data_IF_803406128514
#
_entry.id   IF_803406128514
#
_cell.length_a   1.000
_cell.length_b   1.000
_cell.length_c   1.000
_cell.angle_alpha   90.00
_cell.angle_beta   90.00
_cell.angle_gamma   90.00
#
_symmetry.space_group_name_H-M   'P 1'
#
loop_
_entity.id
_entity.type
_entity.pdbx_description
1 polymer ?
#
# COMPACT_ATOMS: atom_id res chain seq x y z
N UNK A 1 6.93 3.56 15.06
CA UNK A 1 7.31 3.27 13.70
C UNK A 1 7.51 2.05 13.20
N UNK A 2 6.31 1.87 12.28
CA UNK A 2 5.47 0.38 11.98
C UNK A 2 5.35 0.30 10.58
N UNK A 3 5.63 -0.36 10.09
CA UNK A 3 5.02 -0.20 8.38
C UNK A 3 3.44 -1.04 9.06
N UNK A 4 2.68 -0.20 8.52
CA UNK A 4 1.04 -0.36 8.52
C UNK A 4 0.77 -1.68 7.36
N UNK A 5 1.03 -2.80 7.39
CA UNK A 5 0.71 -4.10 6.46
C UNK A 5 0.01 -4.91 7.41
N UNK A 6 -0.64 -6.04 6.89
CA UNK A 6 -1.72 -6.39 7.43
C UNK A 6 -0.76 -7.80 8.93
N UNK A 7 0.28 -7.96 8.83
CA UNK A 7 0.93 -8.40 9.76
C UNK A 7 0.95 -7.04 11.35
N UNK A 8 0.46 -5.74 10.98
CA UNK A 8 0.61 -4.84 12.33
C UNK A 8 -1.16 -4.47 12.30
N UNK A 9 -1.91 -4.58 10.88
CA UNK A 9 -3.31 -4.76 10.67
C UNK A 9 -4.29 -5.26 11.12
N UNK A 10 -4.36 -6.03 12.12
CA UNK A 10 -5.08 -6.81 12.47
C UNK A 10 -6.42 -6.83 12.45
N UNK A 11 -7.27 -7.55 11.61
CA UNK A 11 -8.74 -7.26 11.42
C UNK A 11 -9.54 -6.15 10.74
N UNK A 12 -8.54 -5.21 9.31
CA UNK A 12 -8.58 -4.37 8.41
C UNK A 12 -8.72 -4.98 7.48
N UNK A 13 -9.16 -6.23 6.97
CA UNK A 13 -9.46 -6.75 6.03
C UNK A 13 -10.90 -6.63 4.82
N UNK A 14 -10.50 -6.41 3.77
CA UNK A 14 -10.00 -7.39 3.02
C UNK A 14 -8.36 -6.67 2.18
N UNK A 15 -8.01 -7.54 1.70
CA UNK A 15 -6.15 -7.43 1.52
C UNK A 15 -5.75 -7.17 -0.12
N UNK A 16 -5.90 -5.95 -0.43
CA UNK A 16 -4.85 -6.01 -1.53
C UNK A 16 -3.00 -6.34 -1.64
N UNK A 17 -3.00 -7.39 -2.66
CA UNK A 17 -1.87 -8.08 -2.28
C UNK A 17 -0.29 -7.80 -3.45
N UNK A 18 0.82 -6.69 -3.43
CA UNK A 18 1.78 -6.39 -3.36
C UNK A 18 2.50 -6.93 -4.14
N UNK A 19 3.21 -7.54 -5.46
CA UNK A 19 3.94 -8.41 -5.44
C UNK A 19 5.11 -8.07 -6.45
N UNK A 20 6.30 -8.70 -6.11
CA UNK A 20 7.25 -8.44 -7.32
C UNK A 20 7.87 -9.81 -7.49
N UNK A 21 7.89 -10.09 -8.83
CA UNK A 21 8.24 -11.19 -9.80
C UNK A 21 9.24 -11.67 -10.24
N UNK A 22 9.94 -12.70 -10.42
CA UNK A 22 11.09 -12.27 -12.09
C UNK A 22 10.40 -12.30 -13.36
N UNK A 23 9.14 -12.90 -13.35
CA UNK A 23 8.44 -12.99 -15.00
C UNK A 23 7.18 -12.75 -14.43
N UNK A 24 6.52 -12.08 -15.96
CA UNK A 24 4.80 -11.59 -15.85
C UNK A 24 4.29 -13.16 -15.35
N UNK A 25 3.34 -12.89 -15.02
CA UNK A 25 1.77 -13.56 -15.11
C UNK A 25 0.89 -13.78 -16.62
N UNK A 26 1.10 -15.39 -16.63
CA UNK A 26 0.47 -15.53 -18.32
C UNK A 26 -0.90 -15.42 -17.99
N UNK A 27 -1.48 -14.50 -18.03
CA UNK A 27 -2.66 -14.73 -17.34
C UNK A 27 -3.97 -14.37 -18.70
N UNK A 28 -5.09 -15.04 -18.69
CA UNK A 28 -6.36 -14.67 -19.93
C UNK A 28 -6.58 -12.91 -19.51
N UNK A 29 -7.25 -12.31 -20.65
CA UNK A 29 -7.70 -10.85 -20.67
C UNK A 29 -8.93 -11.05 -19.44
N UNK A 30 -9.06 -10.40 -18.75
CA UNK A 30 -10.22 -10.68 -17.42
C UNK A 30 -10.40 -12.16 -16.71
N UNK A 31 -9.38 -12.59 -16.36
CA UNK A 31 -9.07 -13.80 -15.50
C UNK A 31 -8.34 -13.49 -14.29
N UNK A 32 -9.07 -13.89 -12.97
CA UNK A 32 -8.02 -13.62 -11.74
C UNK A 32 -6.61 -14.31 -11.55
N UNK A 33 -5.54 -14.49 -11.52
CA UNK A 33 -4.36 -14.86 -10.77
C UNK A 33 -5.22 -15.90 -9.97
N UNK A 34 -4.45 -17.35 -10.06
CA UNK A 34 -4.36 -18.58 -8.86
C UNK A 34 -3.16 -17.92 -7.62
N UNK A 35 -3.58 -17.69 -6.33
CA UNK A 35 -2.61 -17.24 -5.45
C UNK A 35 -1.54 -17.96 -5.56
N UNK A 36 -1.47 -19.15 -5.49
CA UNK A 36 -0.16 -20.12 -5.86
C UNK A 36 0.75 -19.67 -6.76
N UNK A 37 0.26 -18.70 -7.69
CA UNK A 37 1.41 -18.74 -9.20
C UNK A 37 2.05 -17.37 -8.22
N UNK A 38 1.83 -16.74 -7.29
CA UNK A 38 2.33 -15.20 -7.01
C UNK A 38 3.08 -15.13 -5.77
N UNK A 39 2.06 -16.02 -4.46
CA UNK A 39 2.54 -15.77 -3.25
C UNK A 39 3.92 -15.78 -2.68
N UNK A 40 4.51 -16.31 -3.14
CA UNK A 40 6.31 -16.49 -3.11
C UNK A 40 6.68 -14.65 -3.06
N UNK A 41 5.89 -13.85 -4.14
CA UNK A 41 6.65 -12.94 -4.51
C UNK A 41 5.86 -11.59 -3.93
N UNK A 42 4.55 -12.13 -3.22
CA UNK A 42 3.99 -10.82 -1.98
C UNK A 42 5.04 -10.71 -1.03
N UNK A 43 5.26 -9.09 -1.15
CA UNK A 43 6.19 -8.37 0.02
C UNK A 43 5.02 -7.30 1.02
N UNK A 44 4.08 -7.21 0.47
CA UNK A 44 2.95 -6.38 0.97
C UNK A 44 1.57 -6.50 0.96
N UNK A 45 0.89 -6.99 2.29
CA UNK A 45 -0.72 -6.71 1.88
C UNK A 45 -1.16 -5.65 2.65
N UNK A 46 -1.75 -4.66 1.67
CA UNK A 46 -2.01 -3.29 1.83
C UNK A 46 -3.65 -3.48 2.09
N UNK A 47 -4.39 -3.07 3.50
CA UNK A 47 -5.75 -3.27 3.84
C UNK A 47 -6.42 -2.39 3.07
N UNK A 48 -7.78 -2.18 2.57
CA UNK A 48 -8.69 -1.62 1.87
C UNK A 48 -8.46 -0.58 3.11
N UNK A 49 -9.02 -0.29 3.59
CA UNK A 49 -9.36 0.45 4.98
C UNK A 49 -8.42 1.58 4.94
N UNK A 50 -6.93 0.93 4.38
CA UNK A 50 -5.69 1.57 5.20
C UNK A 50 -5.71 2.57 3.51
N UNK A 51 -6.47 1.71 2.38
CA UNK A 51 -6.15 2.27 1.17
C UNK A 51 -7.22 4.10 1.47
N UNK A 52 -8.22 3.51 2.01
CA UNK A 52 -9.27 4.62 2.17
C UNK A 52 -8.79 5.98 3.10
N UNK A 53 -7.68 5.35 3.85
CA UNK A 53 -7.28 6.62 4.63
C UNK A 53 -6.14 7.49 4.04
N UNK A 54 -5.63 6.49 3.18
CA UNK A 54 -4.36 7.64 2.27
C UNK A 54 -5.42 8.19 1.56
N UNK A 55 -6.66 7.89 0.66
CA UNK A 55 -7.17 8.72 0.32
C UNK A 55 -8.20 10.09 0.23
N UNK A 56 -8.81 9.59 1.68
CA UNK A 56 -9.06 10.28 2.77
C UNK A 56 -8.60 11.97 3.03
N UNK A 57 -7.07 11.54 3.90
CA UNK A 57 -6.47 12.51 3.94
C UNK A 57 -5.30 12.98 2.88
N UNK A 58 -5.01 12.66 1.90
CA UNK A 58 -4.63 13.30 0.89
C UNK A 58 -5.74 13.83 0.06
N UNK A 59 -6.83 13.33 0.07
CA UNK A 59 -7.52 13.92 -1.16
C UNK A 59 -7.72 13.96 -2.02
N UNK A 60 -7.00 12.56 -2.39
CA UNK A 60 -7.05 12.21 -3.87
C UNK A 60 -7.55 10.76 -3.99
N UNK A 61 -7.09 9.90 -5.45
CA UNK A 61 -8.02 8.62 -5.42
C UNK A 61 -7.03 7.82 -5.13
N UNK A 62 -7.24 6.50 -5.37
CA UNK A 62 -5.83 5.79 -5.45
C UNK A 62 -5.26 5.48 -6.90
N UNK A 63 -4.13 5.24 -6.47
CA UNK A 63 -3.06 5.26 -7.97
C UNK A 63 -3.70 3.99 -8.45
N UNK A 64 -4.20 2.94 -8.16
CA UNK A 64 -4.48 1.77 -8.74
C UNK A 64 -5.75 1.35 -8.58
N UNK A 65 -6.63 0.76 -9.13
CA UNK A 65 -7.52 -0.27 -9.23
C UNK A 65 -7.42 -1.12 -8.11
N UNK A 66 -8.54 -0.86 -6.61
CA UNK A 66 -8.32 -1.70 -5.78
C UNK A 66 -8.82 -3.29 -6.11
N UNK A 67 -9.86 -3.15 -7.03
CA UNK A 67 -10.51 -4.56 -7.46
C UNK A 67 -9.98 -5.13 -8.85
N UNK A 68 -9.07 -4.51 -9.08
CA UNK A 68 -8.28 -4.70 -10.47
C UNK A 68 -6.93 -5.97 -10.48
N UNK A 69 -6.90 -6.52 -11.45
CA UNK A 69 -5.69 -6.70 -12.19
C UNK A 69 -4.51 -6.17 -12.74
N UNK A 70 -3.31 -5.68 -11.94
CA UNK A 70 -2.36 -5.08 -12.95
C UNK A 70 -0.88 -5.17 -12.80
N UNK A 71 -0.26 -5.05 -13.94
CA UNK A 71 1.08 -6.15 -13.91
C UNK A 71 1.96 -4.92 -14.47
N UNK A 72 2.80 -4.50 -13.93
CA UNK A 72 3.87 -3.00 -14.11
C UNK A 72 5.46 -4.08 -15.01
N UNK A 73 5.18 -4.18 -16.06
CA UNK A 73 6.37 -5.07 -16.76
C UNK A 73 7.44 -4.23 -16.77
N UNK A 74 7.35 -3.03 -16.99
CA UNK A 74 9.07 -2.27 -17.03
C UNK A 74 9.31 -1.02 -16.57
N UNK A 75 10.46 -1.18 -16.05
CA UNK A 75 11.08 -0.17 -15.03
C UNK A 75 10.63 1.02 -14.80
N UNK A 76 10.09 2.06 -16.32
CA UNK A 76 9.65 2.78 -16.08
C UNK A 76 8.33 2.83 -15.65
N UNK A 77 7.21 2.28 -15.93
CA UNK A 77 5.64 2.01 -15.48
C UNK A 77 6.03 2.06 -13.98
N UNK A 78 6.90 1.51 -13.60
CA UNK A 78 7.08 0.72 -11.79
C UNK A 78 7.64 2.17 -11.22
N UNK A 79 8.34 2.79 -11.84
CA UNK A 79 8.78 4.33 -11.31
C UNK A 79 8.03 5.36 -11.42
N UNK A 80 7.31 5.18 -12.57
CA UNK A 80 6.04 6.19 -12.63
C UNK A 80 4.74 6.01 -11.71
N UNK A 81 4.57 4.27 -11.12
CA UNK A 81 3.74 4.13 -10.06
C UNK A 81 4.32 4.46 -8.55
N UNK A 82 5.41 4.24 -8.26
CA UNK A 82 6.18 4.81 -7.07
C UNK A 82 6.61 6.70 -6.92
N UNK A 83 5.94 7.08 -8.32
CA UNK A 83 6.16 8.48 -8.06
C UNK A 83 4.65 9.06 -7.51
N UNK A 84 3.61 8.50 -8.23
CA UNK A 84 2.65 8.31 -7.28
C UNK A 84 2.28 8.35 -5.78
N UNK A 85 2.96 7.26 -5.54
CA UNK A 85 2.91 7.19 -3.78
C UNK A 85 4.05 8.32 -3.27
N UNK A 86 4.93 8.81 -3.84
CA UNK A 86 5.77 9.97 -3.63
C UNK A 86 5.06 11.39 -3.17
N UNK A 87 4.08 11.54 -4.49
CA UNK A 87 2.88 12.35 -4.59
C UNK A 87 2.02 12.45 -2.79
N UNK A 88 1.87 10.99 -2.76
CA UNK A 88 0.67 10.91 -1.00
C UNK A 88 1.79 11.28 0.32
N UNK A 89 3.06 10.77 -0.21
CA UNK A 89 4.21 11.02 1.05
C UNK A 89 4.42 12.27 1.45
N UNK A 90 4.78 13.01 -0.21
CA UNK A 90 4.64 14.93 0.17
C UNK A 90 3.52 15.56 0.93
N UNK A 91 2.46 15.06 0.19
CA UNK A 91 1.18 15.53 0.95
C UNK A 91 0.73 14.98 2.36
N UNK A 92 1.15 14.04 2.76
CA UNK A 92 0.82 13.43 4.67
C UNK A 92 1.82 14.31 5.19
N UNK A 93 3.36 14.61 4.46
CA UNK A 93 4.08 15.26 5.34
C UNK A 93 3.84 16.54 5.95
N UNK A 94 2.94 17.58 4.97
CA UNK A 94 2.90 19.19 4.73
C UNK A 94 1.65 18.92 5.16
N UNK A 95 0.92 18.10 5.94
CA UNK A 95 -0.24 18.39 6.34
C UNK A 95 0.12 18.15 8.00
N UNK A 96 -0.76 19.05 8.35
CA UNK A 96 -1.34 19.28 9.90
C UNK A 96 -1.76 18.07 10.21
N UNK A 97 -1.20 17.57 11.33
CA UNK A 97 -1.84 16.40 12.48
C UNK A 97 -3.36 16.18 12.90
N UNK A 98 -3.23 17.28 13.22
CA UNK A 98 -5.08 17.16 13.35
C UNK A 98 -6.48 17.03 12.30
N UNK A 99 -5.42 16.82 11.21
CA UNK A 99 -6.51 15.78 9.92
C UNK A 99 -6.39 14.47 10.05
N UNK A 100 -5.68 14.14 11.45
CA UNK A 100 -5.37 12.76 11.10
C UNK A 100 -6.46 11.79 12.54
N UNK A 101 -7.45 12.70 13.37
CA UNK A 101 -7.90 12.46 14.27
C UNK A 101 -9.38 11.24 13.80
N UNK A 102 -9.41 11.52 12.72
CA UNK A 102 -11.11 10.65 12.28
C UNK A 102 -10.41 9.50 11.88
N UNK A 103 -9.83 9.07 11.49
CA UNK A 103 -8.63 7.85 11.06
C UNK A 103 -7.75 7.19 12.33
N UNK A 104 -7.21 8.22 13.23
CA UNK A 104 -6.84 8.12 14.37
C UNK A 104 -8.06 7.16 15.15
N UNK A 105 -9.34 7.61 15.38
CA UNK A 105 -10.67 6.83 15.90
C UNK A 105 -10.73 5.36 15.28
N UNK A 106 -10.56 5.27 13.98
CA UNK A 106 -10.43 4.21 13.12
C UNK A 106 -9.15 3.17 13.50
N UNK A 107 -8.24 3.39 13.70
CA UNK A 107 -6.61 2.82 14.43
C UNK A 107 -6.74 2.43 15.73
N UNK A 108 -7.78 3.24 16.75
CA UNK A 108 -7.59 2.93 17.69
C UNK A 108 -9.06 2.23 18.54
N UNK A 109 -9.87 2.46 17.60
CA UNK A 109 -10.74 1.20 17.81
C UNK A 109 -10.58 0.23 19.68
N UNK A 110 -11.07 -0.26 20.49
CA UNK A 110 -11.07 -0.55 21.97
C UNK A 110 -10.41 -2.42 21.74
N UNK A 111 -10.16 -2.77 20.37
CA UNK A 111 -9.76 -4.30 20.31
C UNK A 111 -8.19 -3.86 19.90
N UNK A 112 -7.73 -2.61 19.39
CA UNK A 112 -5.80 -2.59 19.22
C UNK A 112 -5.85 -2.28 20.74
N UNK A 113 -4.28 -2.49 21.38
CA UNK A 113 -3.93 -2.19 22.55
C UNK A 113 -3.07 -1.14 22.32
N UNK A 114 -3.60 0.05 21.73
CA UNK A 114 -2.71 1.46 21.70
C UNK A 114 -2.93 2.18 22.59
N UNK A 115 -3.38 2.10 23.90
CA UNK A 115 -3.34 3.49 24.73
C UNK A 115 -2.68 4.75 24.62
N UNK A 116 -1.57 4.76 23.98
CA UNK A 116 -0.66 5.62 23.74
C UNK A 116 -0.55 6.26 22.25
N UNK A 117 -1.33 5.61 20.70
CA UNK A 117 -1.45 6.18 19.79
C UNK A 117 -1.87 7.42 19.26
N UNK A 118 -0.73 8.21 18.93
CA UNK A 118 -1.32 9.65 18.44
C UNK A 118 -1.26 9.96 16.88
N UNK A 119 -2.15 10.99 16.84
CA UNK A 119 -2.24 11.51 15.07
C UNK A 119 -0.91 11.74 14.65
N UNK A 120 0.23 12.47 15.28
CA UNK A 120 1.87 11.99 15.00
C UNK A 120 2.46 10.97 14.79
N UNK A 121 2.35 9.94 15.83
CA UNK A 121 2.29 8.48 15.47
C UNK A 121 1.70 7.74 14.05
N UNK A 122 0.35 8.18 14.27
CA UNK A 122 -0.21 7.29 13.00
C UNK A 122 0.39 8.54 11.34
N UNK A 123 0.47 9.53 11.60
CA UNK A 123 1.29 10.17 10.55
C UNK A 123 3.11 9.30 10.16
N UNK A 124 3.43 9.38 10.97
CA UNK A 124 5.02 8.81 11.10
C UNK A 124 4.84 7.26 10.14
N UNK A 125 3.87 6.10 10.80
CA UNK A 125 3.48 5.07 10.41
C UNK A 125 2.69 4.90 8.99
N UNK A 126 2.20 5.64 8.66
CA UNK A 126 1.64 5.98 7.23
C UNK A 126 2.72 6.46 6.22
N UNK A 127 3.85 7.74 6.93
CA UNK A 127 5.16 8.08 6.06
C UNK A 127 5.99 6.60 6.00
N UNK A 128 6.16 6.38 6.67
CA UNK A 128 7.31 4.85 6.58
C UNK A 128 6.30 4.07 5.75
N UNK A 129 5.26 3.50 6.19
CA UNK A 129 4.92 2.88 5.07
C UNK A 129 5.05 3.06 3.29
N UNK A 130 4.86 4.04 3.34
CA UNK A 130 5.14 4.85 1.73
C UNK A 130 6.61 4.58 1.38
N UNK A 131 7.14 5.15 2.24
CA UNK A 131 8.46 5.00 2.23
C UNK A 131 9.27 3.97 2.06
N UNK A 132 8.97 2.52 2.31
CA UNK A 132 8.85 1.43 2.37
C UNK A 132 8.49 0.27 1.20
N UNK A 133 7.14 1.18 0.84
CA UNK A 133 6.53 0.92 -0.61
C UNK A 133 7.59 1.21 -1.46
N UNK A 134 8.09 2.81 -1.97
CA UNK A 134 8.68 3.34 -2.78
C UNK A 134 10.12 2.73 -2.80
N UNK A 135 10.26 2.04 -1.67
CA UNK A 135 12.05 1.53 -1.94
C UNK A 135 12.02 -0.07 -2.30
N UNK A 136 10.58 -0.75 -1.89
CA UNK A 136 10.72 -1.65 -2.60
C UNK A 136 10.16 -1.61 -4.10
N UNK A 137 9.39 -0.98 -4.62
CA UNK A 137 9.48 -0.18 -5.95
C UNK A 137 10.25 0.04 -6.55
N UNK A 138 11.57 0.53 -6.02
CA UNK A 138 12.63 1.27 -6.71
C UNK A 138 13.65 0.28 -6.97
N UNK A 139 13.38 -0.92 -5.87
CA UNK A 139 14.67 -1.94 -5.85
C UNK A 139 13.86 -2.98 -7.28
N UNK A 140 12.79 -3.63 -7.23
CA UNK A 140 12.14 -3.83 -8.28
C UNK A 140 12.72 -3.61 -9.58
N UNK A 141 11.84 -2.15 -9.93
CA UNK A 141 12.15 -1.30 -11.37
C UNK A 141 13.98 -1.57 -11.37
N UNK A 142 14.74 -1.31 -10.76
CA UNK A 142 16.31 -1.19 -10.78
C UNK A 142 17.06 -2.69 -10.85
N UNK A 143 16.22 -3.83 -10.61
CA UNK A 143 16.48 -5.23 -11.22
C UNK A 143 15.59 -5.78 -12.01
N UNK A 144 14.83 -4.71 -12.51
CA UNK A 144 14.31 -5.05 -14.29
C UNK A 144 13.10 -6.01 -13.77
N UNK A 145 12.82 -6.26 -12.49
CA UNK A 145 11.58 -7.32 -11.74
C UNK A 145 10.38 -6.49 -12.47
N UNK A 146 9.17 -8.08 -11.98
CA UNK A 146 7.72 -7.56 -12.61
C UNK A 146 7.10 -6.70 -11.19
N UNK A 147 6.19 -5.79 -10.83
CA UNK A 147 5.53 -5.59 -9.98
C UNK A 147 3.70 -6.00 -10.04
N UNK A 148 3.35 -6.55 -9.60
CA UNK A 148 1.73 -6.56 -9.70
C UNK A 148 1.26 -6.20 -8.00
N UNK A 149 -0.18 -5.69 -8.81
CA UNK A 149 -1.25 -5.46 -7.64
C UNK A 149 -2.58 -6.44 -8.37
N UNK A 150 -2.64 -7.41 -7.24
CA UNK A 150 -3.64 -8.36 -7.00
C UNK A 150 -4.94 -7.52 -6.08
N UNK A 151 -5.93 -7.25 -6.54
CA UNK A 151 -6.82 -5.87 -5.83
C UNK A 151 -7.76 -7.33 -4.74
N UNK A 152 -8.89 -7.24 -4.60
CA UNK A 152 -10.18 -7.40 -3.41
C UNK A 152 -11.18 -8.75 -4.14
#
# INVERSE_FOLDING_TARGET
>A
MTILGKENLTDCGPYIEFCILEEPLNIAEHDWPSRSKYQHGIFFEFADDLLGTYCSVTRSYSPFDPYGFIQYKSPYDIYAFAAKLLMWEYQLAIMSDNYFGLQLEYFTNPTSGHEDYTMEHLKTDLLDTLHFLVGKLYHAAANKKIFVIVGI
#
